data_IF_321699466131
#
_entry.id   IF_321699466131
#
_cell.length_a   1.000
_cell.length_b   1.000
_cell.length_c   1.000
_cell.angle_alpha   90.00
_cell.angle_beta   90.00
_cell.angle_gamma   90.00
#
_symmetry.space_group_name_H-M   'P 1'
#
loop_
_entity.id
_entity.type
_entity.pdbx_description
1 polymer ?
#
# COMPACT_ATOMS: atom_id res chain seq x y z
N UNK A 1 -0.19 -16.93 -12.76
CA UNK A 1 -0.53 -17.16 -11.23
C UNK A 1 -1.11 -16.84 -10.69
N UNK A 2 -2.06 -17.46 -10.12
CA UNK A 2 -3.26 -17.58 -9.42
C UNK A 2 -2.99 -16.78 -8.19
N UNK A 3 -3.68 -14.93 -8.34
CA UNK A 3 -3.29 -14.25 -7.20
C UNK A 3 -3.28 -14.71 -5.91
N UNK A 4 -5.00 -15.92 -5.45
CA UNK A 4 -5.56 -16.00 -3.93
C UNK A 4 -6.64 -16.75 -4.03
N UNK A 5 -7.48 -15.99 -3.12
CA UNK A 5 -8.88 -16.68 -3.08
C UNK A 5 -9.97 -15.81 -2.67
N UNK A 6 -11.32 -15.90 -3.27
CA UNK A 6 -11.97 -15.40 -2.66
C UNK A 6 -12.01 -15.58 -1.16
N UNK A 7 -11.89 -14.20 -0.52
CA UNK A 7 -11.58 -14.15 1.47
C UNK A 7 -13.30 -14.12 1.65
N UNK A 8 -13.06 -14.71 3.08
CA UNK A 8 -14.59 -14.82 3.80
C UNK A 8 -14.45 -13.34 4.71
N UNK A 9 -16.07 -12.95 4.33
CA UNK A 9 -16.25 -11.24 4.84
C UNK A 9 -16.22 -11.80 6.84
N UNK A 10 -15.73 -12.38 7.47
CA UNK A 10 -15.53 -12.72 8.93
C UNK A 10 -14.22 -12.99 9.42
N UNK A 11 -13.05 -13.42 8.22
CA UNK A 11 -12.00 -13.27 8.30
C UNK A 11 -11.23 -12.38 8.03
N UNK A 12 -11.65 -10.78 7.54
CA UNK A 12 -10.93 -10.03 7.16
C UNK A 12 -9.81 -9.33 8.45
N UNK A 13 -9.08 -9.33 7.64
CA UNK A 13 -7.75 -8.82 8.54
C UNK A 13 -7.44 -7.32 8.52
N UNK A 14 -7.80 -6.53 7.04
CA UNK A 14 -8.00 -5.08 7.18
C UNK A 14 -8.82 -4.95 6.08
N UNK A 15 -9.41 -3.61 6.40
CA UNK A 15 -10.33 -3.31 5.02
C UNK A 15 -9.29 -1.86 4.55
N UNK A 16 -9.38 -2.02 3.12
CA UNK A 16 -8.55 -1.16 2.29
C UNK A 16 -9.84 0.08 1.57
N UNK A 17 -10.30 0.97 2.00
CA UNK A 17 -11.23 2.18 1.28
C UNK A 17 -10.64 2.31 -0.30
N UNK A 18 -11.15 2.43 -1.73
CA UNK A 18 -11.09 2.41 -2.61
C UNK A 18 -11.89 3.43 -3.52
N UNK A 19 -11.45 4.20 -3.72
CA UNK A 19 -12.43 5.17 -4.67
C UNK A 19 -12.21 5.44 -6.29
N UNK A 20 -12.63 5.23 -7.30
CA UNK A 20 -13.03 4.78 -8.64
C UNK A 20 -13.35 6.71 -8.86
N UNK A 21 -12.59 7.13 -9.98
CA UNK A 21 -12.53 8.38 -10.22
C UNK A 21 -11.82 8.99 -11.76
N UNK A 22 -12.64 10.08 -12.16
CA UNK A 22 -12.31 10.64 -13.67
C UNK A 22 -11.61 11.81 -12.71
N UNK A 23 -9.91 12.71 -12.93
CA UNK A 23 -9.72 13.72 -12.74
C UNK A 23 -10.25 15.01 -13.71
N UNK A 24 -10.14 16.37 -14.01
CA UNK A 24 -10.41 17.44 -14.77
C UNK A 24 -9.65 17.28 -15.90
N UNK A 25 -8.72 16.71 -15.69
CA UNK A 25 -7.35 16.22 -16.88
C UNK A 25 -7.99 15.21 -17.73
N UNK A 26 -9.07 14.34 -17.06
CA UNK A 26 -9.47 12.88 -18.23
C UNK A 26 -8.68 11.82 -17.38
N UNK A 27 -8.23 12.18 -16.37
CA UNK A 27 -7.17 10.94 -15.61
C UNK A 27 -8.12 9.81 -15.29
N UNK A 28 -8.10 8.79 -15.43
CA UNK A 28 -8.73 8.19 -14.52
C UNK A 28 -8.04 6.85 -13.48
N UNK A 29 -8.82 7.19 -12.56
CA UNK A 29 -8.32 7.06 -11.07
C UNK A 29 -8.78 6.31 -10.56
N UNK A 30 -7.60 4.83 -9.90
CA UNK A 30 -7.72 4.36 -8.77
C UNK A 30 -7.08 5.16 -7.49
N UNK A 31 -8.09 6.02 -6.57
CA UNK A 31 -7.31 6.09 -5.23
C UNK A 31 -7.92 5.00 -4.18
N UNK A 32 -6.42 4.86 -3.17
CA UNK A 32 -6.69 4.29 -1.96
C UNK A 32 -5.41 4.43 -0.90
N UNK A 33 -5.16 4.10 -0.14
CA UNK A 33 -4.20 4.23 0.40
C UNK A 33 -2.75 2.84 -0.18
N UNK A 34 -1.39 2.60 0.25
CA UNK A 34 -0.44 2.16 -0.27
C UNK A 34 -1.28 0.59 -0.35
N UNK A 35 -1.05 -0.23 -1.47
CA UNK A 35 -1.58 -1.92 -1.28
C UNK A 35 -0.55 -2.81 -1.24
N UNK A 36 0.13 -2.64 0.16
CA UNK A 36 1.21 -3.26 0.96
C UNK A 36 0.57 -4.30 1.67
N UNK A 37 0.47 -5.58 0.97
CA UNK A 37 -0.11 -6.99 1.72
C UNK A 37 0.62 -8.04 2.22
N UNK A 38 0.30 -8.11 3.00
CA UNK A 38 0.96 -9.66 3.75
C UNK A 38 0.35 -10.90 2.87
N UNK A 39 1.69 -11.87 2.52
CA UNK A 39 1.12 -12.99 2.41
C UNK A 39 -0.16 -13.66 2.99
N UNK A 40 -0.83 -14.05 2.51
CA UNK A 40 -1.82 -15.25 3.74
C UNK A 40 -2.63 -13.79 4.18
N UNK A 41 -3.05 -12.89 3.98
CA UNK A 41 -3.23 -11.69 4.54
C UNK A 41 -5.05 -11.69 3.75
N UNK A 42 -6.09 -11.73 3.97
CA UNK A 42 -7.30 -11.34 3.66
C UNK A 42 -8.27 -10.08 4.17
N UNK A 43 -7.57 -9.86 2.86
CA UNK A 43 -8.34 -7.73 2.55
C UNK A 43 -10.21 -7.92 2.00
N UNK A 44 -10.26 -6.63 2.67
CA UNK A 44 -11.95 -6.22 2.30
C UNK A 44 -11.47 -4.91 1.74
N UNK A 45 -11.57 -4.95 0.07
CA UNK A 45 -11.67 -3.84 -0.60
C UNK A 45 -12.77 -3.25 -0.42
N UNK A 46 -13.06 -1.91 -0.21
CA UNK A 46 -14.37 -1.61 -0.16
C UNK A 46 -14.40 -0.05 -0.72
N UNK A 47 -15.29 -0.28 -2.24
CA UNK A 47 -15.08 0.46 -3.10
C UNK A 47 -16.30 1.31 -3.74
N UNK A 48 -15.69 2.65 -3.92
CA UNK A 48 -16.80 3.34 -4.30
C UNK A 48 -16.49 4.21 -5.77
N UNK A 49 -17.45 4.28 -6.61
CA UNK A 49 -17.60 5.27 -7.71
C UNK A 49 -18.06 6.41 -7.11
N UNK A 50 -17.15 7.25 -7.43
CA UNK A 50 -17.41 8.35 -7.30
C UNK A 50 -17.27 10.13 -8.64
N UNK A 51 -16.33 8.88 -9.62
CA UNK A 51 -16.62 8.99 -10.83
C UNK A 51 -17.98 9.67 -11.53
N UNK A 52 -17.44 10.24 -12.99
CA UNK A 52 -19.63 10.26 -13.87
C UNK A 52 -19.62 9.01 -14.42
N UNK A 53 -18.68 8.35 -14.66
CA UNK A 53 -18.56 6.99 -15.72
C UNK A 53 -18.64 5.74 -14.77
N UNK A 54 -19.28 4.81 -15.23
CA UNK A 54 -18.82 3.49 -15.16
C UNK A 54 -17.75 3.05 -15.03
N UNK A 55 -17.27 2.71 -13.68
CA UNK A 55 -15.97 2.06 -13.85
C UNK A 55 -16.21 0.27 -12.94
N UNK A 56 -14.93 -0.24 -12.67
CA UNK A 56 -14.72 -1.66 -12.85
C UNK A 56 -13.51 -1.40 -11.96
N UNK A 57 -13.33 -2.37 -11.09
CA UNK A 57 -12.27 -2.82 -10.14
C UNK A 57 -11.97 -4.26 -10.40
N UNK A 58 -11.15 -4.67 -10.84
CA UNK A 58 -10.73 -5.98 -10.77
C UNK A 58 -8.80 -6.34 -10.66
N UNK A 59 -8.78 -7.20 -9.79
CA UNK A 59 -8.37 -7.48 -8.99
C UNK A 59 -7.18 -8.89 -9.71
N UNK A 60 -6.00 -8.80 -10.38
CA UNK A 60 -5.13 -9.90 -10.97
C UNK A 60 -3.97 -9.49 -11.51
N UNK A 61 -3.08 -10.78 -11.88
CA UNK A 61 -1.42 -9.86 -12.43
C UNK A 61 -1.62 -8.97 -13.73
N UNK A 62 -0.62 -8.59 -13.58
CA UNK A 62 -0.51 -7.34 -14.80
C UNK A 62 -0.75 -8.53 -16.48
N UNK A 63 0.15 -9.48 -16.30
CA UNK A 63 -0.38 -10.16 -17.21
C UNK A 63 -2.31 -10.83 -17.84
N UNK A 64 -2.27 -11.05 -16.66
CA UNK A 64 -3.87 -11.88 -16.95
C UNK A 64 -5.07 -10.29 -17.17
N UNK A 65 -4.87 -8.96 -16.38
CA UNK A 65 -5.06 -8.12 -16.64
C UNK A 65 -5.25 -7.40 -17.96
N UNK A 66 -4.18 -7.13 -18.68
CA UNK A 66 -3.82 -7.13 -20.37
C UNK A 66 -4.30 -8.38 -21.56
N UNK A 67 -3.92 -9.37 -21.10
CA UNK A 67 -4.43 -10.23 -22.08
C UNK A 67 -6.29 -10.47 -21.66
N UNK A 68 -6.84 -10.04 -20.91
CA UNK A 68 -8.09 -9.88 -20.43
C UNK A 68 -8.98 -8.63 -21.21
N UNK A 69 -8.25 -7.38 -21.15
CA UNK A 69 -8.35 -6.21 -21.57
C UNK A 69 -8.34 -6.75 -23.88
N UNK A 70 -7.29 -7.25 -23.74
CA UNK A 70 -7.02 -8.06 -25.38
C UNK A 70 -8.76 -8.89 -25.86
N UNK A 71 -9.49 -9.66 -24.75
CA UNK A 71 -10.68 -9.99 -24.95
C UNK A 71 -11.98 -9.39 -24.81
N UNK A 72 -11.63 -8.24 -23.82
CA UNK A 72 -13.01 -7.67 -23.77
C UNK A 72 -12.96 -6.67 -25.18
N UNK A 73 -11.73 -6.16 -25.97
CA UNK A 73 -11.67 -5.00 -27.11
C UNK A 73 -12.32 -6.03 -28.33
N UNK A 74 -12.74 -7.37 -28.19
CA UNK A 74 -12.89 -8.28 -29.29
C UNK A 74 -14.11 -8.65 -28.91
N UNK A 75 -14.82 -8.44 -28.15
CA UNK A 75 -15.96 -9.26 -27.92
C UNK A 75 -16.80 -8.30 -26.27
N UNK A 76 -17.34 -7.64 -26.33
CA UNK A 76 -18.09 -6.68 -25.08
C UNK A 76 -18.63 -7.90 -24.19
N UNK A 77 -17.95 -8.47 -23.39
CA UNK A 77 -18.33 -9.52 -22.44
C UNK A 77 -18.21 -9.11 -20.83
N UNK A 78 -19.40 -9.07 -20.46
CA UNK A 78 -19.47 -9.33 -19.04
C UNK A 78 -19.55 -10.62 -18.00
N UNK A 79 -18.37 -10.63 -17.42
CA UNK A 79 -17.82 -11.96 -16.58
C UNK A 79 -18.24 -11.33 -15.28
N UNK A 80 -19.01 -12.27 -14.04
CA UNK A 80 -18.89 -11.98 -12.62
C UNK A 80 -18.08 -12.74 -11.96
N UNK A 81 -17.01 -12.60 -11.89
CA UNK A 81 -15.93 -13.10 -11.09
C UNK A 81 -15.72 -12.88 -9.87
N UNK A 82 -15.07 -13.39 -8.72
CA UNK A 82 -15.09 -12.89 -7.18
C UNK A 82 -13.93 -12.06 -7.02
N UNK A 83 -13.05 -11.96 -7.73
CA UNK A 83 -12.00 -11.06 -7.94
C UNK A 83 -12.44 -9.33 -9.00
N UNK A 84 -13.96 -9.25 -9.22
CA UNK A 84 -14.21 -7.86 -10.19
C UNK A 84 -15.26 -7.56 -9.18
N UNK A 85 -15.49 -6.21 -9.90
CA UNK A 85 -16.80 -5.96 -9.47
C UNK A 85 -17.08 -4.81 -10.40
N UNK A 86 -18.08 -4.15 -10.86
CA UNK A 86 -18.37 -3.38 -11.78
C UNK A 86 -19.71 -2.06 -10.78
N UNK A 87 -19.17 -1.05 -11.44
CA UNK A 87 -19.90 -0.04 -10.32
C UNK A 87 -20.60 1.24 -11.35
N UNK A 88 -21.69 1.58 -11.38
CA UNK A 88 -22.38 2.60 -11.84
C UNK A 88 -21.95 3.91 -10.58
N UNK A 89 -21.79 5.10 -11.55
CA UNK A 89 -21.54 6.48 -10.78
C UNK A 89 -22.48 6.54 -9.32
N UNK A 90 -21.67 6.60 -8.22
CA UNK A 90 -22.45 6.73 -6.89
C UNK A 90 -22.79 5.39 -6.03
N UNK A 91 -22.38 4.39 -7.11
CA UNK A 91 -22.49 3.06 -6.18
C UNK A 91 -21.15 2.62 -5.50
N UNK A 92 -21.27 1.71 -4.55
CA UNK A 92 -20.64 1.32 -3.83
C UNK A 92 -20.94 -0.70 -3.68
N UNK A 93 -19.07 -1.27 -3.55
CA UNK A 93 -19.51 -2.62 -3.27
C UNK A 93 -18.26 -3.04 -2.74
N UNK A 94 -18.06 -4.55 -2.63
CA UNK A 94 -16.93 -4.63 -1.68
C UNK A 94 -16.26 -5.79 -2.89
N UNK A 95 -14.88 -6.07 -2.44
CA UNK A 95 -14.05 -7.53 -3.38
C UNK A 95 -13.70 -7.33 -1.84
N UNK A 96 -13.39 -8.99 -1.19
CA UNK A 96 -13.46 -9.47 -0.04
C UNK A 96 -11.99 -10.54 -0.69
N UNK A 97 -10.45 -10.94 -0.67
CA UNK A 97 -9.99 -11.26 -1.28
C UNK A 97 -8.73 -11.73 0.01
N UNK A 98 -8.06 -13.39 -0.03
CA UNK A 98 -7.21 -13.92 0.56
C UNK A 98 -6.27 -14.24 -0.38
N UNK A 99 -5.03 -13.28 -0.32
CA UNK A 99 -3.55 -13.23 -1.13
C UNK A 99 -2.96 -14.51 -0.86
N UNK A 100 -2.68 -15.37 -1.34
CA UNK A 100 -2.37 -16.83 -1.25
C UNK A 100 -0.64 -16.59 -1.83
N UNK A 101 -0.19 -15.67 -2.49
CA UNK A 101 1.14 -15.88 -3.36
C UNK A 101 1.88 -14.36 -2.96
N UNK A 102 2.96 -14.42 -2.82
CA UNK A 102 3.60 -13.06 -3.12
C UNK A 102 4.23 -12.60 -4.26
N UNK A 103 4.63 -11.10 -4.94
CA UNK A 103 4.34 -10.61 -5.90
C UNK A 103 3.84 -9.40 -5.80
N UNK A 104 3.87 -9.17 -7.10
CA UNK A 104 3.07 -7.95 -7.82
C UNK A 104 2.07 -7.91 -8.83
N UNK A 105 0.85 -7.54 -8.03
CA UNK A 105 -0.54 -7.68 -8.93
C UNK A 105 -1.00 -6.72 -9.39
N UNK A 106 -2.17 -6.25 -9.78
CA UNK A 106 -2.57 -4.97 -9.99
C UNK A 106 -4.33 -5.13 -9.81
N UNK A 107 -4.29 -3.83 -8.98
CA UNK A 107 -6.09 -3.06 -9.58
C UNK A 107 -6.27 -2.75 -10.89
N UNK A 108 -7.10 -2.82 -11.59
CA UNK A 108 -7.77 -1.82 -12.88
C UNK A 108 -8.77 -2.01 -13.13
N UNK A 109 -8.98 -1.13 -13.97
CA UNK A 109 -10.58 -1.18 -14.26
C UNK A 109 -9.89 -1.13 -16.14
N UNK A 110 -10.93 -2.25 -16.76
CA UNK A 110 -10.91 -2.87 -17.78
C UNK A 110 -11.74 -2.33 -19.19
N UNK A 111 -12.83 -2.14 -18.69
CA UNK A 111 -13.57 -0.54 -19.73
C UNK A 111 -12.68 -0.46 -20.68
N UNK A 112 -13.20 -0.43 -21.95
CA UNK A 112 -11.92 0.37 -22.74
C UNK A 112 -11.40 1.33 -22.91
N UNK A 113 -10.07 1.60 -22.76
CA UNK A 113 -9.99 3.33 -22.91
C UNK A 113 -9.51 3.45 -20.66
N UNK A 114 -10.24 3.13 -20.29
CA UNK A 114 -9.98 3.45 -18.71
C UNK A 114 -8.14 3.07 -18.40
N UNK A 115 -7.83 1.63 -18.53
CA UNK A 115 -6.98 1.39 -18.37
C UNK A 115 -6.05 2.27 -18.98
N UNK A 116 -5.86 2.62 -20.36
CA UNK A 116 -5.03 3.64 -20.85
C UNK A 116 -4.52 4.65 -20.92
N UNK A 117 -5.94 5.23 -19.61
CA UNK A 117 -6.12 6.15 -19.37
C UNK A 117 -5.54 6.71 -17.86
N UNK A 118 -4.99 5.74 -17.26
CA UNK A 118 -4.26 5.62 -16.03
C UNK A 118 -5.19 4.86 -15.10
N UNK A 119 -5.92 4.20 -15.41
CA UNK A 119 -7.25 3.32 -14.44
C UNK A 119 -6.38 2.52 -13.92
N UNK A 120 -5.27 1.87 -13.16
CA UNK A 120 -4.75 1.03 -12.46
C UNK A 120 -3.73 1.09 -11.45
N UNK A 121 -3.93 0.10 -10.33
CA UNK A 121 -2.84 0.29 -9.57
C UNK A 121 -1.98 -0.98 -9.20
N UNK A 122 -0.70 -0.30 -8.67
CA UNK A 122 -0.02 -1.86 -7.85
C UNK A 122 -0.43 -2.39 -6.50
N UNK A 123 -0.15 -3.57 -6.64
CA UNK A 123 -1.02 -4.07 -5.51
C UNK A 123 0.17 -5.40 -5.37
N UNK A 124 1.37 -4.98 -3.81
CA UNK A 124 2.39 -5.62 -3.75
C UNK A 124 2.24 -6.36 -2.62
N UNK A 125 2.50 -7.82 -2.84
CA UNK A 125 2.17 -8.94 -1.53
C UNK A 125 3.60 -9.56 -1.11
N UNK A 126 3.74 -9.58 -0.37
CA UNK A 126 4.82 -10.18 0.92
C UNK A 126 4.84 -10.30 2.14
N UNK A 127 5.94 -11.15 2.47
CA UNK A 127 6.26 -11.55 4.06
C UNK A 127 6.28 -10.09 4.86
N UNK A 128 6.76 -9.43 4.38
CA UNK A 128 7.06 -7.73 4.62
C UNK A 128 7.51 -6.83 3.45
N UNK A 129 7.29 -6.01 3.77
CA UNK A 129 7.70 -4.74 2.99
C UNK A 129 8.58 -4.78 1.90
N UNK A 130 9.18 -5.41 1.45
CA UNK A 130 10.35 -4.68 0.26
C UNK A 130 10.13 -3.54 0.42
N UNK A 131 11.27 -3.78 1.68
CA UNK A 131 11.46 -2.19 1.58
C UNK A 131 12.57 -1.52 0.54
N UNK A 132 12.01 -0.51 -0.29
CA UNK A 132 12.97 -0.56 -1.41
C UNK A 132 14.48 0.01 -0.59
N UNK A 133 15.18 -0.60 -1.03
CA UNK A 133 16.51 -0.25 -0.69
C UNK A 133 16.91 0.72 0.68
N UNK A 134 16.16 0.43 1.65
CA UNK A 134 16.49 1.64 2.42
C UNK A 134 17.58 1.61 3.26
N UNK A 135 18.75 2.51 2.86
CA UNK A 135 20.04 2.58 4.03
C UNK A 135 19.86 2.59 5.40
N UNK A 136 19.88 1.50 6.09
CA UNK A 136 19.61 1.24 7.67
C UNK A 136 21.06 2.49 8.01
N UNK A 137 20.85 2.98 9.09
CA UNK A 137 21.90 3.84 9.85
C UNK A 137 21.98 3.34 10.93
N UNK A 138 22.91 2.93 11.55
CA UNK A 138 23.87 2.77 12.89
C UNK A 138 22.99 3.55 14.02
N UNK A 139 23.13 3.31 15.30
CA UNK A 139 22.33 4.49 16.41
C UNK A 139 22.33 3.27 17.88
N UNK A 140 22.59 4.19 18.74
CA UNK A 140 22.42 3.77 20.54
C UNK A 140 21.44 4.50 20.80
N UNK A 141 20.36 4.15 21.20
CA UNK A 141 18.76 4.41 21.95
C UNK A 141 19.80 5.20 23.40
N UNK A 142 19.59 6.47 23.01
CA UNK A 142 20.16 7.20 24.60
C UNK A 142 18.96 7.49 25.74
N UNK A 143 18.11 8.26 24.76
CA UNK A 143 17.24 8.43 26.37
C UNK A 143 15.66 8.25 25.54
N UNK A 144 14.58 7.43 26.57
CA UNK A 144 13.36 7.15 25.81
C UNK A 144 11.88 8.03 26.25
N UNK A 145 11.33 9.15 25.67
CA UNK A 145 10.38 9.93 26.63
C UNK A 145 8.85 9.53 25.57
N UNK A 146 8.54 8.83 26.00
CA UNK A 146 7.55 8.05 25.40
C UNK A 146 5.99 8.80 25.23
N UNK A 147 6.20 9.59 26.63
CA UNK A 147 5.02 10.25 26.88
C UNK A 147 4.71 11.69 25.61
N UNK A 148 6.23 12.06 25.15
CA UNK A 148 6.24 13.38 24.39
C UNK A 148 6.76 12.33 22.96
N UNK A 149 6.84 11.21 22.50
CA UNK A 149 6.72 11.02 21.22
C UNK A 149 8.02 11.11 20.74
N UNK A 150 9.10 11.28 21.65
CA UNK A 150 10.48 11.54 21.45
C UNK A 150 11.78 10.38 21.85
N UNK A 151 12.29 9.93 21.06
CA UNK A 151 13.98 9.34 21.41
C UNK A 151 15.16 10.25 21.06
N UNK A 152 15.92 9.98 22.12
CA UNK A 152 17.42 10.63 21.75
C UNK A 152 18.37 9.49 21.32
N UNK A 153 18.73 9.54 20.03
CA UNK A 153 19.63 8.78 19.41
C UNK A 153 21.00 9.26 19.59
N UNK A 154 22.16 8.76 19.37
CA UNK A 154 23.62 8.39 19.20
C UNK A 154 23.71 7.64 17.85
N UNK A 155 23.42 8.54 16.60
CA UNK A 155 23.49 7.62 15.64
C UNK A 155 24.38 8.25 14.60
N UNK A 156 24.95 6.87 13.71
CA UNK A 156 26.14 7.32 12.84
C UNK A 156 25.43 8.25 11.31
N UNK A 157 26.00 8.38 10.56
CA UNK A 157 25.63 9.17 9.26
C UNK A 157 24.23 8.76 8.61
N UNK A 158 23.64 9.96 8.93
CA UNK A 158 22.33 9.81 7.60
C UNK A 158 22.56 10.05 6.80
N UNK A 159 22.97 10.02 5.61
CA UNK A 159 23.09 9.86 4.12
C UNK A 159 22.38 10.71 3.49
N UNK A 160 20.63 9.75 3.82
CA UNK A 160 19.87 10.46 3.21
C UNK A 160 19.71 11.51 3.79
N UNK A 161 19.61 12.00 4.91
CA UNK A 161 19.30 13.15 5.33
C UNK A 161 20.46 14.34 5.52
N UNK A 162 21.55 14.23 4.67
CA UNK A 162 23.35 14.75 4.71
C UNK A 162 23.29 15.12 6.17
N UNK A 163 23.40 14.30 7.09
CA UNK A 163 23.99 14.55 8.48
C UNK A 163 24.74 13.54 8.77
N UNK A 164 25.76 14.28 9.21
CA UNK A 164 27.03 13.44 9.96
C UNK A 164 26.74 12.88 11.33
N UNK A 165 27.19 12.05 11.87
CA UNK A 165 27.32 11.14 13.23
C UNK A 165 27.37 12.16 14.23
N UNK A 166 25.66 11.82 14.84
CA UNK A 166 25.84 12.94 16.02
C UNK A 166 25.05 12.38 17.28
N UNK A 167 24.51 13.11 17.94
CA UNK A 167 23.44 12.73 19.07
C UNK A 167 22.16 13.54 19.06
N UNK A 168 21.12 13.45 18.39
CA UNK A 168 19.62 14.04 18.06
C UNK A 168 17.87 13.26 19.02
N UNK A 169 17.30 14.60 18.88
CA UNK A 169 15.96 13.41 19.24
C UNK A 169 15.25 13.38 17.85
N UNK A 170 14.67 12.20 17.82
CA UNK A 170 13.75 11.73 16.20
C UNK A 170 12.48 11.67 17.31
N UNK A 171 11.32 11.73 16.55
CA UNK A 171 10.16 11.37 16.72
C UNK A 171 10.02 10.02 16.41
N UNK A 172 9.08 9.08 17.14
CA UNK A 172 8.57 7.75 16.67
C UNK A 172 7.31 7.36 17.19
N UNK A 173 6.61 7.00 16.75
CA UNK A 173 5.35 6.35 16.27
C UNK A 173 5.71 5.16 18.08
N UNK A 174 3.94 4.61 18.76
CA UNK A 174 3.99 4.12 19.77
C UNK A 174 4.67 2.38 19.66
N UNK A 175 4.49 1.82 18.50
CA UNK A 175 5.19 0.71 17.87
C UNK A 175 6.05 0.54 17.95
N UNK A 176 6.70 1.56 17.43
CA UNK A 176 8.46 1.73 17.05
C UNK A 176 8.92 1.82 18.55
N UNK A 177 8.43 2.91 19.47
CA UNK A 177 8.48 2.99 20.73
C UNK A 177 8.83 1.85 21.36
N UNK A 178 7.98 0.99 21.70
CA UNK A 178 7.49 -0.27 22.39
C UNK A 178 8.68 -1.21 22.01
N UNK A 179 9.50 -1.20 20.95
CA UNK A 179 10.61 -2.51 20.32
C UNK A 179 11.73 -1.53 21.08
N UNK A 180 12.06 -0.47 21.59
CA UNK A 180 13.17 0.54 22.04
C UNK A 180 13.47 0.09 23.63
N UNK A 181 14.77 -0.17 23.98
CA UNK A 181 15.37 0.18 25.62
C UNK A 181 16.49 1.37 25.13
N UNK A 182 16.93 1.37 26.77
CA UNK A 182 17.59 2.55 26.79
C UNK A 182 19.07 1.94 26.65
N UNK A 183 20.48 2.18 25.58
CA UNK A 183 21.22 1.87 26.05
C UNK A 183 21.31 0.44 24.56
N UNK A 184 20.31 0.83 23.93
CA UNK A 184 20.12 -0.40 22.94
C UNK A 184 20.59 -0.02 21.64
N UNK A 185 21.72 -0.55 21.19
CA UNK A 185 21.96 -0.27 19.65
C UNK A 185 21.14 -0.79 18.49
N UNK A 186 20.90 -0.23 17.72
CA UNK A 186 19.41 -0.48 16.49
C UNK A 186 20.20 0.04 15.06
N UNK A 187 19.47 -0.80 14.24
CA UNK A 187 19.48 -0.09 13.02
C UNK A 187 18.41 0.64 12.53
N UNK A 188 18.25 1.95 12.30
CA UNK A 188 17.29 2.43 11.83
C UNK A 188 17.07 3.78 10.64
N UNK A 189 16.24 3.52 10.20
CA UNK A 189 15.67 5.01 8.74
C UNK A 189 14.99 6.30 9.79
N UNK A 190 15.52 7.61 9.50
CA UNK A 190 14.93 8.38 9.69
C UNK A 190 14.81 9.23 8.71
N UNK A 191 13.59 10.07 8.81
CA UNK A 191 12.98 11.08 7.55
C UNK A 191 12.41 12.29 8.17
N UNK A 192 12.34 13.61 7.20
CA UNK A 192 11.55 14.36 7.52
C UNK A 192 9.95 14.49 7.49
N UNK A 193 9.41 14.20 8.19
CA UNK A 193 7.83 13.94 8.64
C UNK A 193 7.27 15.54 9.24
N UNK A 194 6.35 16.21 8.61
CA UNK A 194 5.84 17.28 8.57
C UNK A 194 7.11 18.46 9.48
N UNK A 195 8.47 18.34 8.22
CA UNK A 195 9.69 18.58 9.37
C UNK A 195 10.03 18.40 9.91
N UNK A 196 9.69 17.91 10.78
CA UNK A 196 10.71 16.80 11.96
C UNK A 196 11.35 15.34 11.78
N UNK A 197 12.40 15.62 12.54
CA UNK A 197 13.13 14.26 12.15
C UNK A 197 12.24 13.10 13.08
N UNK A 198 12.36 11.99 12.67
CA UNK A 198 11.36 10.75 12.51
C UNK A 198 11.76 9.73 12.33
N UNK A 199 12.08 8.55 13.44
CA UNK A 199 12.22 7.13 12.69
C UNK A 199 11.15 6.61 12.24
N UNK A 200 11.12 6.18 11.38
CA UNK A 200 9.89 5.70 10.29
C UNK A 200 10.46 3.96 10.12
N UNK A 201 11.26 3.55 10.29
CA UNK A 201 11.46 1.87 10.27
C UNK A 201 12.93 1.93 11.86
N UNK A 202 12.82 0.58 12.19
CA UNK A 202 13.66 0.40 12.90
C UNK A 202 14.45 -1.83 12.94
N UNK A 203 14.82 -1.62 13.01
CA UNK A 203 15.76 -3.56 13.20
C UNK A 203 16.17 -3.20 14.71
#
# INVERSE_FOLDING_TARGET
>A
MAIGMPGHTAKVDRTIDVTLLENDEGEMLIESEEMTIKQGETIRFNITNKGELEHEFVLDTLENNAEHKIEMAKMDMEHDDPNRIRLDPGATGEVVWTFANAGTFEAACLIPGHYESGMHRAVSVGDQMAQADVEYTSGTIKKIDAKAGKVTIIHGPLVNLDMPAMTMVFRADEAIMAKMAEGQDIEFVADRVKGKLTVTQMK
#
